data_IF_161867536492
#
_entry.id   IF_161867536492
#
_cell.length_a   1.000
_cell.length_b   1.000
_cell.length_c   1.000
_cell.angle_alpha   90.00
_cell.angle_beta   90.00
_cell.angle_gamma   90.00
#
_symmetry.space_group_name_H-M   'P 1'
#
loop_
_entity.id
_entity.type
_entity.pdbx_description
1 polymer ?
#
# COMPACT_ATOMS: atom_id res chain seq x y z
N UNK A 1 0.48 -9.51 -20.33
CA UNK A 1 0.95 -10.19 -19.04
C UNK A 1 0.59 -8.66 -17.99
N UNK A 2 -0.07 -8.89 -16.90
CA UNK A 2 -0.90 -7.95 -15.75
C UNK A 2 0.18 -7.89 -14.86
N UNK A 3 0.17 -6.84 -14.00
CA UNK A 3 0.90 -6.39 -12.62
C UNK A 3 0.18 -5.37 -11.64
N UNK A 4 -0.28 -5.68 -10.44
CA UNK A 4 -0.69 -5.21 -9.62
C UNK A 4 0.07 -3.52 -9.24
N UNK A 5 0.16 -2.46 -9.36
CA UNK A 5 1.04 -1.01 -8.80
C UNK A 5 0.02 -0.58 -7.78
N UNK A 6 0.77 -0.72 -6.47
CA UNK A 6 0.71 0.39 -5.61
C UNK A 6 1.10 1.43 -5.50
N UNK A 7 0.85 2.44 -5.68
CA UNK A 7 2.03 3.89 -5.82
C UNK A 7 1.16 5.30 -4.98
N UNK A 8 1.81 6.05 -4.56
CA UNK A 8 1.22 7.04 -3.44
C UNK A 8 -0.29 7.53 -3.89
N UNK A 9 -0.68 7.81 -5.23
CA UNK A 9 -2.25 7.82 -5.54
C UNK A 9 -2.94 6.76 -5.58
N UNK A 10 -2.40 5.67 -4.81
CA UNK A 10 -3.32 4.36 -4.93
C UNK A 10 -2.88 2.97 -6.05
N UNK A 11 -3.65 2.16 -6.34
CA UNK A 11 -3.56 1.08 -6.65
C UNK A 11 -4.22 1.20 -8.31
N UNK A 12 -3.69 0.69 -9.14
CA UNK A 12 -3.84 0.31 -10.18
C UNK A 12 -3.57 -0.56 -10.70
N UNK A 13 -4.13 -1.76 -11.77
CA UNK A 13 -3.29 -2.78 -12.59
C UNK A 13 -2.93 -2.31 -14.19
N UNK A 14 -2.04 -2.62 -14.01
CA UNK A 14 -1.43 -2.42 -15.26
C UNK A 14 -1.49 -3.46 -16.54
N UNK A 15 -1.54 -3.74 -17.09
CA UNK A 15 -1.85 -4.83 -18.35
C UNK A 15 -0.87 -4.34 -19.78
N UNK A 16 0.05 -5.27 -19.97
CA UNK A 16 1.30 -5.21 -20.92
C UNK A 16 1.59 -6.34 -21.48
N UNK A 17 2.25 -6.06 -22.65
CA UNK A 17 2.50 -7.49 -23.80
C UNK A 17 4.01 -7.95 -23.17
N UNK A 18 4.61 -9.36 -23.65
CA UNK A 18 5.41 -9.49 -23.31
C UNK A 18 6.94 -8.87 -24.33
N UNK A 19 5.92 -8.45 -25.17
CA UNK A 19 7.12 -7.51 -25.83
C UNK A 19 7.35 -6.31 -25.61
N UNK A 20 6.78 -5.99 -24.51
CA UNK A 20 6.92 -4.27 -23.84
C UNK A 20 8.12 -4.52 -23.43
N UNK A 21 8.96 -3.54 -23.68
CA UNK A 21 10.20 -2.84 -23.49
C UNK A 21 10.78 -2.78 -21.83
N UNK A 22 11.80 -2.68 -21.53
CA UNK A 22 12.41 -1.86 -20.37
C UNK A 22 11.73 -0.29 -20.07
N UNK A 23 12.05 0.24 -20.85
CA UNK A 23 11.60 2.07 -21.18
C UNK A 23 10.59 2.26 -21.27
N UNK A 24 9.78 1.03 -22.32
CA UNK A 24 7.91 1.37 -22.07
C UNK A 24 7.43 0.74 -20.61
N UNK A 25 7.70 0.15 -20.12
CA UNK A 25 7.15 -0.26 -19.05
C UNK A 25 7.41 0.71 -17.70
N UNK A 26 8.68 1.21 -17.72
CA UNK A 26 8.99 2.78 -16.82
C UNK A 26 8.18 3.34 -17.61
N UNK A 27 7.51 3.96 -18.37
CA UNK A 27 6.77 5.25 -18.65
C UNK A 27 5.94 4.63 -18.36
N UNK A 28 5.18 3.88 -18.69
CA UNK A 28 4.03 3.03 -18.27
C UNK A 28 3.38 3.33 -16.70
N UNK A 29 4.74 3.02 -15.76
CA UNK A 29 4.70 3.23 -14.23
C UNK A 29 4.48 5.08 -14.38
N UNK A 30 5.39 5.34 -14.87
CA UNK A 30 5.22 6.89 -14.80
C UNK A 30 3.53 7.41 -14.73
N UNK A 31 2.98 6.70 -16.11
CA UNK A 31 1.95 7.47 -16.59
C UNK A 31 0.89 6.90 -15.58
N UNK A 32 0.69 6.17 -14.69
CA UNK A 32 -0.29 5.33 -14.20
C UNK A 32 0.14 6.22 -12.15
N UNK A 33 1.62 6.42 -12.08
CA UNK A 33 1.83 6.97 -10.93
C UNK A 33 1.59 8.42 -10.60
N UNK A 34 2.39 9.65 -11.67
CA UNK A 34 2.30 10.66 -11.81
C UNK A 34 4.03 10.82 -11.15
N UNK A 35 4.75 10.09 -10.67
CA UNK A 35 6.05 9.87 -10.32
C UNK A 35 7.35 9.93 -11.57
N UNK A 36 7.96 10.65 -11.79
CA UNK A 36 9.45 11.01 -12.28
C UNK A 36 10.55 10.17 -11.95
N UNK A 37 10.52 9.90 -10.65
CA UNK A 37 11.43 9.27 -9.84
C UNK A 37 10.65 8.26 -8.81
N UNK A 38 11.47 6.94 -8.97
CA UNK A 38 10.74 6.25 -8.28
C UNK A 38 11.82 4.61 -7.87
N UNK A 39 11.32 4.28 -6.75
CA UNK A 39 11.73 2.87 -6.30
C UNK A 39 10.47 2.05 -6.62
N UNK A 40 10.81 0.80 -6.92
CA UNK A 40 9.75 -0.64 -7.38
C UNK A 40 10.50 -1.66 -6.77
N UNK A 41 9.31 -2.12 -5.27
CA UNK A 41 9.86 -3.46 -4.73
C UNK A 41 8.21 -4.36 -5.02
N UNK A 42 8.88 -5.40 -5.21
CA UNK A 42 8.13 -6.75 -5.51
C UNK A 42 8.64 -7.74 -4.53
N UNK A 43 7.81 -8.93 -4.91
CA UNK A 43 8.01 -10.58 -4.33
C UNK A 43 7.68 -10.40 -2.74
N UNK A 44 6.23 -10.51 -2.31
CA UNK A 44 5.75 -11.00 -1.12
C UNK A 44 6.02 -12.64 -0.33
N UNK A 45 6.52 -12.67 0.33
CA UNK A 45 6.65 -11.93 1.97
C UNK A 45 7.81 -11.02 1.76
N UNK A 46 8.53 -11.55 1.00
CA UNK A 46 10.42 -10.88 1.15
C UNK A 46 10.95 -9.75 0.03
N UNK A 47 10.17 -8.36 0.35
CA UNK A 47 10.07 -7.52 -0.76
C UNK A 47 11.90 -7.68 -1.18
N UNK A 48 11.78 -7.58 -2.40
CA UNK A 48 13.13 -7.19 -3.46
C UNK A 48 13.02 -6.06 -4.24
N UNK A 49 14.04 -5.44 -4.33
CA UNK A 49 14.43 -3.85 -5.21
C UNK A 49 14.33 -4.48 -6.67
N UNK A 50 13.11 -3.83 -7.77
CA UNK A 50 13.21 -4.04 -9.00
C UNK A 50 13.74 -2.34 -9.66
N UNK A 51 15.39 -2.93 -9.81
CA UNK A 51 15.86 -1.20 -10.05
C UNK A 51 15.72 -1.60 -11.88
N UNK A 52 15.10 -1.08 -12.37
CA UNK A 52 14.45 -0.98 -13.79
C UNK A 52 15.99 -0.05 -14.58
N UNK A 53 16.59 0.78 -13.70
CA UNK A 53 17.96 1.33 -14.28
C UNK A 53 19.28 0.69 -14.64
N UNK A 54 19.21 -0.52 -14.33
CA UNK A 54 20.37 -1.48 -14.17
C UNK A 54 19.88 -2.55 -15.67
N UNK A 55 18.95 -2.24 -16.03
CA UNK A 55 18.91 -3.47 -17.19
C UNK A 55 18.36 -2.33 -18.88
N UNK A 56 18.98 -3.30 -19.87
CA UNK A 56 19.06 -2.20 -21.14
C UNK A 56 17.79 -1.60 -21.74
N UNK A 57 17.42 -0.52 -21.82
CA UNK A 57 16.13 0.06 -22.01
C UNK A 57 15.23 -0.55 -23.15
N UNK A 58 15.96 -1.28 -23.68
CA UNK A 58 15.58 -1.91 -25.29
C UNK A 58 15.36 -3.09 -24.83
N UNK A 59 15.53 -3.76 -24.08
CA UNK A 59 15.66 -5.71 -23.32
C UNK A 59 14.11 -5.75 -23.36
N UNK A 60 13.13 -6.59 -23.13
CA UNK A 60 11.71 -7.37 -22.76
C UNK A 60 11.83 -7.31 -21.24
N UNK A 61 10.55 -6.76 -21.28
CA UNK A 61 10.24 -6.68 -19.44
C UNK A 61 10.25 -8.21 -19.32
N UNK A 62 9.63 -9.02 -19.97
CA UNK A 62 9.70 -10.55 -19.77
C UNK A 62 10.87 -11.33 -19.54
N UNK A 63 12.30 -10.78 -20.01
CA UNK A 63 13.42 -11.28 -20.11
C UNK A 63 14.52 -10.58 -18.84
N UNK A 64 14.12 -9.65 -18.02
CA UNK A 64 14.97 -9.50 -17.14
C UNK A 64 14.90 -10.41 -16.07
N UNK A 65 14.48 -11.95 -15.53
CA UNK A 65 14.63 -12.88 -14.79
C UNK A 65 13.79 -12.25 -13.46
N UNK A 66 13.00 -11.31 -13.70
CA UNK A 66 11.74 -11.52 -12.62
C UNK A 66 10.29 -11.69 -13.28
N UNK A 67 9.43 -12.60 -12.92
CA UNK A 67 7.91 -13.13 -13.30
C UNK A 67 7.32 -12.08 -12.69
N UNK A 68 6.87 -11.17 -13.16
CA UNK A 68 5.77 -9.86 -13.23
C UNK A 68 4.78 -10.35 -13.47
N UNK A 69 4.22 -10.98 -14.03
CA UNK A 69 2.84 -11.70 -14.29
C UNK A 69 1.72 -12.08 -13.45
N UNK A 70 0.93 -11.06 -12.70
CA UNK A 70 0.11 -11.44 -11.10
C UNK A 70 0.77 -10.80 -9.95
N UNK A 71 2.03 -9.90 -10.44
CA UNK A 71 2.49 -10.14 -9.05
C UNK A 71 2.30 -8.36 -8.54
N UNK A 72 2.45 -8.31 -7.33
CA UNK A 72 1.93 -6.70 -7.05
C UNK A 72 3.40 -6.01 -6.70
N UNK A 73 3.34 -4.67 -6.96
CA UNK A 73 4.89 -3.39 -7.11
C UNK A 73 3.90 -2.97 -6.56
N UNK A 74 5.28 -2.30 -5.60
CA UNK A 74 5.23 -1.37 -4.46
C UNK A 74 6.04 -0.28 -5.08
N UNK A 75 5.01 0.84 -5.33
CA UNK A 75 5.94 2.04 -6.31
C UNK A 75 6.06 3.56 -5.29
N UNK A 76 7.43 3.69 -4.38
CA UNK A 76 7.88 4.76 -3.51
C UNK A 76 7.75 5.97 -4.40
N UNK A 77 8.14 7.49 -4.17
CA UNK A 77 8.44 8.09 -4.63
C UNK A 77 10.21 8.40 -4.20
N UNK A 78 10.76 8.56 -5.32
CA UNK A 78 12.00 8.98 -4.88
C UNK A 78 12.65 10.09 -5.18
N UNK A 79 12.47 11.39 -3.70
CA UNK A 79 12.85 12.25 -3.85
C UNK A 79 14.49 12.22 -4.35
N UNK A 80 15.19 13.42 -4.87
CA UNK A 80 16.95 13.49 -5.20
C UNK A 80 17.09 13.83 -3.64
N UNK A 81 17.84 13.20 -2.84
CA UNK A 81 18.01 13.38 -1.59
C UNK A 81 20.42 12.88 -2.06
N UNK A 82 20.63 13.72 -1.72
CA UNK A 82 21.70 13.85 -1.49
C UNK A 82 22.06 12.67 -0.21
N UNK A 83 23.73 12.01 -0.21
CA UNK A 83 24.34 10.48 -0.75
C UNK A 83 23.70 9.83 1.19
N UNK A 84 23.08 8.86 1.29
CA UNK A 84 23.59 7.85 2.10
C UNK A 84 23.90 7.96 3.34
N UNK A 85 23.85 7.14 4.24
CA UNK A 85 23.99 7.38 5.59
C UNK A 85 23.66 5.94 6.11
N UNK A 86 24.53 5.00 6.07
CA UNK A 86 24.53 3.46 5.97
C UNK A 86 23.63 2.86 7.46
N UNK A 87 23.04 2.29 7.00
CA UNK A 87 22.51 0.86 8.07
C UNK A 87 23.19 -0.41 8.18
N UNK A 88 23.19 -1.24 9.47
CA UNK A 88 23.54 -2.01 9.15
C UNK A 88 22.70 -3.70 9.28
N UNK A 89 22.55 -4.66 9.04
CA UNK A 89 21.86 -5.22 8.38
C UNK A 89 21.76 -6.36 9.95
N UNK A 90 20.56 -6.51 10.44
CA UNK A 90 19.61 -7.69 11.36
C UNK A 90 19.34 -9.00 10.72
N UNK A 91 19.25 -9.97 11.13
CA UNK A 91 18.78 -11.02 10.61
C UNK A 91 18.10 -11.85 11.10
N UNK A 92 16.90 -12.50 10.07
CA UNK A 92 15.99 -13.58 10.63
C UNK A 92 15.39 -14.38 11.99
N UNK A 93 14.15 -15.02 11.64
CA UNK A 93 13.24 -15.70 12.28
C UNK A 93 11.97 -15.19 12.94
N UNK A 94 11.23 -15.92 13.03
CA UNK A 94 10.35 -16.91 12.16
C UNK A 94 9.34 -17.06 12.03
N UNK A 95 8.18 -16.95 11.56
CA UNK A 95 6.41 -17.46 11.92
C UNK A 95 5.14 -17.03 13.29
N UNK A 96 4.24 -17.44 13.57
CA UNK A 96 3.32 -17.99 12.72
C UNK A 96 1.92 -17.21 12.29
N UNK A 97 0.46 -17.51 12.27
CA UNK A 97 -0.15 -18.67 11.45
C UNK A 97 -0.76 -18.48 10.40
N UNK A 98 -1.63 -19.95 9.73
CA UNK A 98 -2.73 -19.69 8.55
C UNK A 98 -4.01 -19.21 9.11
N UNK A 99 -4.35 -18.70 8.50
CA UNK A 99 -6.24 -18.61 8.34
C UNK A 99 -6.36 -18.21 6.91
N UNK A 100 -6.93 -19.35 6.85
CA UNK A 100 -8.61 -19.09 5.84
C UNK A 100 -8.39 -18.10 4.91
N UNK A 101 -9.12 -18.42 3.74
CA UNK A 101 -9.74 -18.21 2.42
C UNK A 101 -10.81 -17.84 3.16
N UNK A 102 -11.94 -16.49 3.18
CA UNK A 102 -13.43 -16.11 2.78
C UNK A 102 -13.11 -15.70 1.50
N UNK A 103 -13.86 -16.34 0.49
CA UNK A 103 -13.91 -15.97 -1.00
C UNK A 103 -14.42 -14.25 -0.76
N UNK A 104 -13.93 -13.46 -1.92
CA UNK A 104 -13.78 -12.34 -2.48
C UNK A 104 -15.25 -12.33 -2.65
N UNK A 105 -16.56 -11.39 -3.13
CA UNK A 105 -17.36 -10.76 -3.61
C UNK A 105 -16.34 -10.13 -4.63
N UNK A 106 -17.08 -10.91 -6.24
CA UNK A 106 -16.66 -9.96 -7.38
C UNK A 106 -16.89 -8.75 -7.40
N UNK A 107 -16.44 -8.74 -7.52
CA UNK A 107 -16.27 -6.73 -7.92
C UNK A 107 -16.87 -6.50 -9.33
N UNK A 108 -17.82 -6.14 -9.60
CA UNK A 108 -18.48 -5.67 -10.93
C UNK A 108 -17.47 -4.04 -11.36
N UNK A 109 -16.94 -4.46 -11.97
CA UNK A 109 -16.02 -3.02 -12.89
C UNK A 109 -17.63 -2.09 -13.97
N UNK A 110 -18.02 -1.37 -13.58
CA UNK A 110 -18.92 -0.53 -14.55
C UNK A 110 -18.20 1.02 -14.02
N UNK A 111 -17.62 1.68 -15.56
CA UNK A 111 -16.66 2.51 -15.93
C UNK A 111 -17.16 4.10 -15.33
N UNK A 112 -17.78 4.30 -14.19
CA UNK A 112 -17.84 5.47 -13.39
C UNK A 112 -17.33 5.52 -11.89
N UNK A 113 -16.08 5.54 -11.94
CA UNK A 113 -15.03 5.03 -10.94
C UNK A 113 -14.89 6.61 -10.05
N UNK A 114 -15.97 7.74 -10.12
CA UNK A 114 -16.04 9.06 -9.36
C UNK A 114 -16.94 8.78 -8.58
N UNK A 115 -17.94 7.85 -8.55
CA UNK A 115 -18.95 8.01 -7.41
C UNK A 115 -18.94 7.25 -6.16
N UNK A 116 -18.95 7.88 -4.90
CA UNK A 116 -18.21 6.35 -4.16
C UNK A 116 -19.66 5.40 -3.78
N UNK A 117 -19.14 3.98 -3.49
CA UNK A 117 -20.28 3.29 -3.87
C UNK A 117 -20.98 3.46 -2.79
N UNK A 118 -22.30 3.13 -3.23
CA UNK A 118 -23.17 3.10 -2.33
C UNK A 118 -24.09 1.69 -1.98
N UNK A 119 -25.07 1.79 -0.83
CA UNK A 119 -25.64 0.58 -0.21
C UNK A 119 -26.72 0.62 0.00
N UNK A 120 -27.86 0.68 -0.06
CA UNK A 120 -29.64 1.04 0.45
C UNK A 120 -29.97 0.33 1.80
N UNK A 121 -30.11 0.97 2.82
CA UNK A 121 -30.27 0.13 3.77
C UNK A 121 -31.82 0.37 4.12
N UNK A 122 -33.00 -0.52 3.40
CA UNK A 122 -34.34 0.20 3.47
C UNK A 122 -34.65 -0.50 4.48
N UNK A 123 -34.85 -1.38 5.03
CA UNK A 123 -35.02 -0.99 6.94
C UNK A 123 -34.71 0.14 7.45
N UNK A 124 -34.21 0.77 7.29
CA UNK A 124 -33.66 1.95 8.45
C UNK A 124 -34.15 3.15 7.50
N UNK A 125 -34.90 3.09 6.24
CA UNK A 125 -34.60 4.32 5.63
C UNK A 125 -33.30 4.96 5.18
N UNK A 126 -32.42 4.37 4.90
CA UNK A 126 -31.09 5.03 4.22
C UNK A 126 -30.39 4.49 3.60
N UNK A 127 -28.99 5.50 3.49
CA UNK A 127 -27.87 5.01 2.33
C UNK A 127 -26.67 4.76 3.03
N UNK A 128 -26.18 3.90 2.68
CA UNK A 128 -24.69 3.91 3.36
C UNK A 128 -24.00 4.08 1.92
N UNK A 129 -22.65 5.25 2.30
CA UNK A 129 -22.17 5.82 1.33
C UNK A 129 -20.73 5.42 1.69
N UNK A 130 -19.81 4.38 0.93
CA UNK A 130 -18.20 4.32 1.28
C UNK A 130 -17.84 5.83 0.83
N UNK A 131 -17.35 7.01 1.99
CA UNK A 131 -16.27 7.55 1.60
C UNK A 131 -14.62 7.31 1.41
N UNK A 132 -14.36 7.77 0.18
CA UNK A 132 -12.57 7.68 0.42
C UNK A 132 -12.23 8.50 0.55
N UNK A 133 -10.95 8.23 1.56
CA UNK A 133 -9.99 8.52 1.73
C UNK A 133 -8.66 8.63 1.47
N UNK A 134 -7.58 9.72 1.25
CA UNK A 134 -6.25 9.38 0.87
C UNK A 134 -5.69 8.25 1.55
N UNK A 135 -4.87 7.72 0.42
CA UNK A 135 -3.68 6.41 1.00
C UNK A 135 -2.88 6.68 1.72
N UNK A 136 -2.92 7.48 2.71
CA UNK A 136 -1.77 7.48 3.36
C UNK A 136 -2.08 6.92 4.70
N UNK A 137 -0.63 6.94 5.36
CA UNK A 137 -0.13 5.88 6.61
C UNK A 137 -0.89 6.22 7.64
N UNK A 138 -1.83 7.70 7.42
CA UNK A 138 -3.09 7.90 8.47
C UNK A 138 -4.49 7.97 8.08
N UNK A 139 -4.83 7.01 6.73
CA UNK A 139 -6.01 6.82 6.45
C UNK A 139 -6.92 6.08 7.32
N UNK A 140 -6.22 5.10 8.54
CA UNK A 140 -7.42 4.90 9.55
C UNK A 140 -7.95 6.13 10.68
N UNK A 141 -6.73 6.49 10.52
CA UNK A 141 -7.00 7.92 11.45
C UNK A 141 -8.18 8.85 11.08
N UNK A 142 -7.82 9.17 9.91
CA UNK A 142 -8.80 9.59 8.57
C UNK A 142 -10.15 9.42 8.69
N UNK A 143 -10.24 8.07 8.65
CA UNK A 143 -11.33 7.17 8.57
C UNK A 143 -12.76 7.04 10.11
N UNK A 144 -11.68 7.15 11.20
CA UNK A 144 -12.48 7.29 12.40
C UNK A 144 -12.94 8.11 12.78
N UNK A 145 -12.59 9.51 12.64
CA UNK A 145 -12.28 10.85 12.86
C UNK A 145 -13.27 11.44 11.94
N UNK A 146 -13.39 10.75 10.84
CA UNK A 146 -14.49 11.06 9.63
C UNK A 146 -15.98 10.79 10.10
N UNK A 147 -15.61 9.26 10.63
CA UNK A 147 -17.21 8.91 10.90
C UNK A 147 -17.75 9.61 12.01
N UNK A 148 -16.91 9.86 13.39
CA UNK A 148 -17.13 10.21 14.72
C UNK A 148 -17.09 11.79 15.12
N UNK A 149 -16.13 12.56 14.51
CA UNK A 149 -15.97 13.61 14.73
C UNK A 149 -16.22 14.60 13.57
N UNK A 150 -16.60 14.03 12.64
CA UNK A 150 -17.47 14.85 11.48
C UNK A 150 -16.53 15.66 10.01
N UNK A 151 -14.90 14.61 9.82
CA UNK A 151 -14.71 14.92 8.81
C UNK A 151 -13.01 16.28 9.12
N UNK A 152 -13.15 16.46 10.08
CA UNK A 152 -11.46 17.38 10.70
C UNK A 152 -9.88 16.13 10.73
N UNK A 153 -9.35 16.75 9.79
CA UNK A 153 -7.67 15.85 10.29
C UNK A 153 -7.46 15.34 11.68
N UNK A 154 -7.56 14.64 11.89
CA UNK A 154 -7.35 14.33 14.13
C UNK A 154 -6.23 13.59 14.14
N UNK A 155 -5.46 13.17 12.88
CA UNK A 155 -4.31 12.12 13.23
C UNK A 155 -3.53 11.99 14.04
N UNK A 156 -3.11 13.64 14.12
CA UNK A 156 -2.34 13.64 15.14
C UNK A 156 -2.39 13.50 16.38
N UNK A 157 -3.68 14.06 16.56
CA UNK A 157 -4.60 14.10 18.06
C UNK A 157 -4.72 12.44 18.70
N UNK A 158 -5.41 11.60 17.71
CA UNK A 158 -5.48 10.32 17.53
C UNK A 158 -4.60 9.54 17.61
N UNK A 159 -3.55 9.46 16.93
CA UNK A 159 -2.09 8.79 17.52
C UNK A 159 -1.36 9.33 19.08
N UNK A 160 -1.35 10.32 19.54
CA UNK A 160 -0.97 10.91 20.65
C UNK A 160 -2.27 10.11 21.70
N UNK A 161 -3.13 10.26 21.21
CA UNK A 161 -4.30 9.49 22.49
C UNK A 161 -4.00 8.10 22.26
N UNK A 162 -3.51 7.14 21.13
CA UNK A 162 -3.42 5.67 21.25
C UNK A 162 -2.14 5.88 22.22
N UNK A 163 -1.01 6.68 21.77
CA UNK A 163 0.19 6.24 22.37
C UNK A 163 0.36 6.62 23.78
N UNK A 164 -0.32 7.33 24.38
CA UNK A 164 -1.11 7.70 26.17
C UNK A 164 -1.83 6.96 26.55
N UNK A 165 -2.68 5.83 25.99
CA UNK A 165 -3.41 5.13 26.15
C UNK A 165 -3.22 3.78 26.72
N UNK A 166 -1.89 3.63 25.70
CA UNK A 166 -0.85 2.42 25.50
C UNK A 166 -0.28 2.32 26.60
N UNK A 167 0.25 3.75 27.27
CA UNK A 167 1.33 4.14 28.31
C UNK A 167 1.26 3.77 29.53
N UNK A 168 -0.88 4.02 29.57
CA UNK A 168 -1.29 3.86 30.87
C UNK A 168 -2.09 2.97 31.02
N UNK A 169 -1.89 1.67 30.44
CA UNK A 169 -2.73 0.34 30.84
C UNK A 169 -1.46 -0.86 30.69
N UNK A 170 -0.70 -1.03 31.29
CA UNK A 170 1.02 -1.58 30.82
C UNK A 170 0.21 -3.22 31.22
N UNK A 171 -0.87 -3.24 32.00
CA UNK A 171 -1.53 -4.97 31.92
C UNK A 171 -2.01 -5.31 30.73
N UNK A 172 -2.88 -4.34 29.78
CA UNK A 172 -3.56 -4.38 28.54
C UNK A 172 -2.76 -4.63 27.63
N UNK A 173 -1.38 -3.78 27.11
CA UNK A 173 -0.95 -3.62 26.33
C UNK A 173 0.72 -3.48 27.05
N UNK A 174 1.10 -5.19 26.78
CA UNK A 174 2.31 -6.04 27.08
C UNK A 174 2.67 -5.57 25.85
N UNK A 175 4.53 -6.00 25.90
CA UNK A 175 5.33 -6.33 24.96
C UNK A 175 5.03 -7.23 23.80
N UNK A 176 4.14 -8.39 24.44
CA UNK A 176 3.91 -9.48 23.53
C UNK A 176 2.45 -8.62 22.25
N UNK A 177 1.75 -7.91 23.33
CA UNK A 177 0.70 -7.42 22.70
C UNK A 177 1.03 -6.40 21.27
N UNK A 178 2.22 -5.74 21.80
CA UNK A 178 2.31 -4.95 21.11
C UNK A 178 3.66 -5.54 20.08
N UNK A 179 4.11 -6.42 20.31
CA UNK A 179 5.13 -7.25 19.08
C UNK A 179 6.53 -6.10 19.49
N UNK A 180 6.75 -5.10 20.46
CA UNK A 180 7.60 -4.03 20.69
C UNK A 180 7.29 -3.60 21.88
N UNK A 181 9.18 -3.02 22.23
CA UNK A 181 8.66 -2.49 24.14
C UNK A 181 7.90 -1.25 23.93
N UNK A 182 7.04 -1.09 24.83
CA UNK A 182 5.94 -0.52 25.15
C UNK A 182 6.85 1.31 24.69
N UNK A 183 8.35 1.43 25.09
CA UNK A 183 7.92 3.04 24.74
C UNK A 183 8.73 2.93 23.34
N UNK A 184 8.78 1.76 22.70
CA UNK A 184 9.49 1.89 21.58
C UNK A 184 8.16 2.05 20.15
N UNK A 185 6.86 1.69 20.90
CA UNK A 185 5.31 1.61 20.17
C UNK A 185 4.84 2.96 20.21
#
# INVERSE_FOLDING_TARGET
>A
MRVRVRGPTGQNTITFDQSTTVADFTQLIKDNTGLNAFEIKYGYPNLQFLRLEEFDPTQKIAEIGVNLNGEQLIINSKQPTEPAVSQPPATSQATPPKLQQTQQPSRVTSEDDTEPPEVPLAEYGGTVVLRIMPDDNSCLFRAVGGAIIGGMDTMTELRSIVAQTIQAQPDVYSDVVLEKKRDDY
#
